data_IF_410543069309
#
_entry.id   IF_410543069309
#
_cell.length_a   1.000
_cell.length_b   1.000
_cell.length_c   1.000
_cell.angle_alpha   90.00
_cell.angle_beta   90.00
_cell.angle_gamma   90.00
#
_symmetry.space_group_name_H-M   'P 1'
#
loop_
_entity.id
_entity.type
_entity.pdbx_description
1 polymer ?
#
# COMPACT_ATOMS: atom_id res chain seq x y z
N UNK A 1 -2.32 -12.93 31.56
CA UNK A 1 -1.87 -11.28 32.36
C UNK A 1 -0.34 -11.24 31.88
N UNK A 2 0.01 -9.81 31.57
CA UNK A 2 1.50 -9.50 31.08
C UNK A 2 2.16 -9.23 32.68
N UNK A 3 3.05 -10.17 32.80
CA UNK A 3 4.18 -10.06 34.39
C UNK A 3 4.95 -8.65 34.56
N UNK A 4 5.03 -8.33 35.29
CA UNK A 4 4.70 -7.20 35.83
C UNK A 4 6.87 -7.21 35.80
N UNK A 5 7.74 -5.93 35.39
CA UNK A 5 9.40 -6.05 34.97
C UNK A 5 10.02 -6.48 36.05
N UNK A 6 9.73 -6.06 37.18
CA UNK A 6 10.24 -6.08 38.61
C UNK A 6 9.97 -7.80 39.04
N UNK A 7 9.27 -8.63 38.30
CA UNK A 7 8.93 -10.02 38.88
C UNK A 7 8.17 -10.21 39.93
N UNK A 8 7.23 -9.09 40.23
CA UNK A 8 6.44 -9.56 40.93
C UNK A 8 5.21 -9.86 40.39
N UNK A 9 4.64 -10.97 40.95
CA UNK A 9 3.37 -11.38 40.45
C UNK A 9 1.96 -10.10 40.10
N UNK A 10 1.89 -8.96 40.64
CA UNK A 10 1.34 -7.98 40.22
C UNK A 10 1.38 -7.88 38.73
N UNK A 11 -0.06 -7.26 38.23
CA UNK A 11 -0.68 -7.63 36.60
C UNK A 11 0.17 -6.23 36.84
N UNK A 12 0.69 -5.51 34.84
CA UNK A 12 1.37 -4.75 34.76
C UNK A 12 0.43 -3.51 34.61
N UNK A 13 0.71 -2.45 35.10
CA UNK A 13 0.10 -1.09 34.65
C UNK A 13 0.06 -1.23 33.56
N UNK A 14 -1.07 -0.46 32.99
CA UNK A 14 -1.84 0.25 31.82
C UNK A 14 -0.48 1.23 31.23
N UNK A 15 0.24 2.40 31.60
CA UNK A 15 0.83 3.12 31.40
C UNK A 15 2.50 1.90 31.09
N UNK A 16 2.99 1.48 32.20
CA UNK A 16 4.26 0.78 32.17
C UNK A 16 4.40 -0.47 30.85
N UNK A 17 2.99 -0.96 30.67
CA UNK A 17 2.86 -1.69 29.56
C UNK A 17 3.07 -1.21 27.95
N UNK A 18 2.42 -0.13 28.11
CA UNK A 18 2.51 0.82 26.77
C UNK A 18 3.47 0.99 26.43
N UNK A 19 4.54 1.48 27.53
CA UNK A 19 5.59 2.35 27.73
C UNK A 19 7.27 1.18 27.31
N UNK A 20 7.07 -0.12 27.51
CA UNK A 20 7.35 -1.49 27.45
C UNK A 20 6.86 -1.46 26.01
N UNK A 21 6.08 -1.63 24.90
CA UNK A 21 5.69 -1.88 23.84
C UNK A 21 6.66 -0.97 22.98
N UNK A 22 5.80 0.10 23.27
CA UNK A 22 7.19 1.30 22.41
C UNK A 22 8.37 1.25 22.31
N UNK A 23 9.03 1.19 23.38
CA UNK A 23 10.67 0.83 24.04
C UNK A 23 10.91 -0.49 23.21
N UNK A 24 10.46 -1.42 22.92
CA UNK A 24 10.49 -2.34 22.00
C UNK A 24 11.03 -2.31 20.59
N UNK A 25 9.82 -1.72 20.41
CA UNK A 25 9.46 -1.25 18.90
C UNK A 25 10.47 -0.43 18.49
N UNK A 26 10.80 0.56 19.28
CA UNK A 26 12.01 1.58 18.95
C UNK A 26 13.39 0.96 18.91
N UNK A 27 13.69 0.05 19.61
CA UNK A 27 14.74 -1.23 19.69
C UNK A 27 14.90 -1.95 18.45
N UNK A 28 14.08 -2.49 18.17
CA UNK A 28 13.81 -3.51 16.57
C UNK A 28 13.91 -2.40 15.48
N UNK A 29 13.05 -1.49 15.57
CA UNK A 29 12.49 -0.82 14.08
C UNK A 29 13.13 0.73 14.23
N UNK A 30 13.85 0.89 15.32
CA UNK A 30 14.63 2.55 15.58
C UNK A 30 13.57 3.75 15.73
N UNK A 31 12.34 3.23 15.54
CA UNK A 31 11.08 4.52 15.29
C UNK A 31 10.57 4.50 16.66
N UNK A 32 10.57 5.46 17.25
CA UNK A 32 9.50 5.63 18.65
C UNK A 32 8.05 5.71 18.17
N UNK A 33 6.71 5.06 18.65
CA UNK A 33 5.81 5.42 18.57
C UNK A 33 4.73 4.66 19.52
N UNK A 34 3.41 5.45 19.58
CA UNK A 34 2.48 5.07 20.59
C UNK A 34 2.07 3.50 20.36
N UNK A 35 1.39 2.93 21.25
CA UNK A 35 0.85 1.62 20.72
C UNK A 35 -0.59 1.83 19.83
N UNK A 36 -0.96 2.75 20.06
CA UNK A 36 -2.35 3.37 19.35
C UNK A 36 -1.76 3.72 17.67
N UNK A 37 -0.46 3.90 17.33
CA UNK A 37 0.23 4.06 16.14
C UNK A 37 0.53 3.33 16.16
N UNK A 38 1.00 1.86 16.31
CA UNK A 38 1.48 0.66 15.77
C UNK A 38 0.14 0.28 15.58
N UNK A 39 -0.70 -0.22 16.61
CA UNK A 39 -1.96 -1.21 15.63
C UNK A 39 -2.77 -0.13 14.83
N UNK A 40 -2.81 0.73 14.45
CA UNK A 40 -3.19 1.77 13.37
C UNK A 40 -2.35 1.21 11.84
N UNK A 41 -0.96 1.77 12.44
CA UNK A 41 0.26 1.00 11.05
C UNK A 41 0.19 -0.31 10.41
N UNK A 42 0.02 -1.48 11.89
CA UNK A 42 -0.28 -3.02 11.09
C UNK A 42 -1.59 -3.03 10.50
N UNK A 43 -2.97 -2.51 10.80
CA UNK A 43 -3.48 -2.55 10.28
C UNK A 43 -3.53 -1.66 8.70
N UNK A 44 -3.44 -0.67 8.32
CA UNK A 44 -2.67 0.02 7.26
C UNK A 44 -1.98 -0.34 6.50
N UNK A 45 -0.86 -1.61 7.04
CA UNK A 45 -0.12 -2.77 5.82
C UNK A 45 -1.25 -3.80 5.62
N UNK A 46 -2.50 -4.64 6.32
CA UNK A 46 -2.98 -5.45 5.97
C UNK A 46 -4.17 -5.13 4.80
N UNK A 47 -4.24 -3.55 5.00
CA UNK A 47 -5.50 -2.84 4.33
C UNK A 47 -4.76 -2.66 3.25
N UNK A 48 -3.40 -2.35 2.67
CA UNK A 48 -2.90 -2.29 1.28
C UNK A 48 -2.41 -3.52 0.78
N UNK A 49 -2.33 -4.49 1.27
CA UNK A 49 -1.93 -5.88 0.83
C UNK A 49 -3.87 -6.79 0.15
N UNK A 50 -4.18 -6.35 0.89
CA UNK A 50 -5.86 -7.00 1.37
C UNK A 50 -6.95 -5.77 1.90
N UNK A 51 -6.97 -4.57 0.46
CA UNK A 51 -8.18 -3.65 0.25
C UNK A 51 -9.53 -4.41 0.91
N UNK A 52 -10.12 -5.62 0.45
CA UNK A 52 -11.31 -6.55 0.92
C UNK A 52 -11.74 -6.70 2.29
N UNK A 53 -10.10 -6.84 2.95
CA UNK A 53 -9.98 -6.98 4.30
C UNK A 53 -10.89 -6.35 5.51
N UNK A 54 -11.23 -5.43 5.01
CA UNK A 54 -11.75 -3.66 6.07
C UNK A 54 -13.10 -4.53 7.60
N UNK A 55 -13.71 -5.37 7.04
CA UNK A 55 -14.53 -5.73 8.00
C UNK A 55 -13.62 -6.67 8.77
N UNK A 56 -13.06 -7.44 8.37
CA UNK A 56 -12.11 -8.13 9.31
C UNK A 56 -10.78 -7.14 10.16
N UNK A 57 -10.16 -6.15 9.75
CA UNK A 57 -9.36 -5.69 10.36
C UNK A 57 -10.23 -4.57 11.54
N UNK A 58 -11.71 -4.11 10.89
CA UNK A 58 -12.69 -3.73 11.73
C UNK A 58 -13.06 -4.52 12.95
N UNK A 59 -13.57 -5.87 13.05
CA UNK A 59 -13.53 -6.61 14.12
C UNK A 59 -11.71 -6.93 15.01
N UNK A 60 -10.95 -6.68 14.75
CA UNK A 60 -9.47 -7.01 14.87
C UNK A 60 -9.24 -5.79 15.83
N UNK A 61 -9.83 -4.60 15.39
CA UNK A 61 -9.52 -3.53 16.18
C UNK A 61 -10.40 -2.93 16.48
N UNK A 62 -11.53 -3.37 16.96
CA UNK A 62 -12.63 -2.38 17.40
C UNK A 62 -12.86 -1.08 16.66
N UNK A 63 -14.04 -0.69 16.98
CA UNK A 63 -14.28 0.98 16.19
C UNK A 63 -13.57 1.79 16.21
N UNK A 64 -12.54 2.04 17.33
CA UNK A 64 -11.78 3.54 17.82
C UNK A 64 -10.28 3.39 17.05
N UNK A 65 -9.79 2.35 16.94
CA UNK A 65 -8.65 1.99 16.77
C UNK A 65 -9.19 1.33 14.73
N UNK A 66 -9.96 1.39 14.56
CA UNK A 66 -10.65 1.28 12.89
C UNK A 66 -10.36 2.61 12.00
N UNK A 67 -11.11 3.66 12.67
CA UNK A 67 -11.20 5.07 12.29
C UNK A 67 -9.25 5.50 11.43
N UNK A 68 -8.82 5.39 12.50
CA UNK A 68 -7.62 5.74 12.25
C UNK A 68 -6.51 5.33 11.53
N UNK A 69 -6.62 3.87 11.74
CA UNK A 69 -6.15 2.57 10.48
C UNK A 69 -6.58 2.85 8.96
N UNK A 70 -7.81 3.18 8.60
CA UNK A 70 -8.82 3.51 7.81
C UNK A 70 -7.95 4.64 7.02
N UNK A 71 -7.99 5.86 7.75
CA UNK A 71 -7.69 6.97 7.57
C UNK A 71 -5.32 7.02 7.29
N UNK A 72 -4.96 5.93 7.64
CA UNK A 72 -3.85 5.69 7.24
C UNK A 72 -3.85 5.12 5.96
N UNK A 73 -4.79 4.26 5.58
CA UNK A 73 -4.46 3.28 4.52
C UNK A 73 -5.27 3.83 3.81
N UNK A 74 -6.15 5.02 3.70
CA UNK A 74 -6.73 6.03 2.45
C UNK A 74 -5.40 6.74 2.59
N UNK A 75 -4.36 7.39 2.69
CA UNK A 75 -3.29 8.10 2.81
C UNK A 75 -2.44 7.42 1.56
N UNK A 76 -1.72 6.73 2.45
CA UNK A 76 -1.29 5.44 1.62
C UNK A 76 -1.75 5.29 0.56
N UNK A 77 -2.83 4.36 0.59
CA UNK A 77 -3.08 3.99 -0.87
C UNK A 77 -3.85 4.93 -1.68
N UNK A 78 -3.46 6.36 -1.41
CA UNK A 78 -3.82 7.55 -2.62
C UNK A 78 -2.52 7.26 -3.46
N UNK A 79 -1.07 7.43 -3.16
CA UNK A 79 -0.58 7.06 -3.94
C UNK A 79 -0.28 6.37 -4.60
N UNK A 80 -0.05 5.13 -4.04
CA UNK A 80 -0.75 3.64 -4.53
C UNK A 80 -1.95 3.88 -5.85
N UNK A 81 -2.91 4.17 -5.81
CA UNK A 81 -4.29 4.97 -6.77
C UNK A 81 -3.14 5.94 -8.00
N UNK A 82 -3.07 7.05 -7.64
CA UNK A 82 -2.49 7.59 -8.52
C UNK A 82 -1.21 7.22 -9.56
N UNK A 83 -0.51 6.00 -9.12
CA UNK A 83 0.24 5.39 -9.88
C UNK A 83 -0.07 3.80 -10.92
N UNK A 84 -0.94 3.97 -10.57
CA UNK A 84 -1.57 2.41 -10.75
C UNK A 84 -3.11 3.22 -12.27
N UNK A 85 -3.39 4.19 -11.91
CA UNK A 85 -3.97 4.80 -12.89
C UNK A 85 -3.13 5.86 -14.04
N UNK A 86 -1.50 6.03 -13.79
CA UNK A 86 -0.66 6.43 -14.18
C UNK A 86 -0.20 5.36 -15.73
N UNK A 87 -0.29 4.38 -14.54
CA UNK A 87 0.42 2.85 -15.40
C UNK A 87 -0.64 2.41 -16.38
N UNK A 88 -2.04 2.62 -15.85
CA UNK A 88 -2.94 2.19 -16.92
C UNK A 88 -3.07 3.31 -18.22
N UNK A 89 -2.77 4.34 -18.29
CA UNK A 89 -3.29 5.54 -19.13
C UNK A 89 -1.71 5.35 -20.05
N UNK A 90 -0.51 5.23 -19.67
CA UNK A 90 0.72 4.89 -20.09
C UNK A 90 0.73 3.41 -21.04
N UNK A 91 -0.03 2.37 -20.61
CA UNK A 91 -0.38 1.19 -20.64
C UNK A 91 -1.00 1.27 -22.13
N UNK A 92 -2.14 2.09 -22.33
CA UNK A 92 -3.43 2.29 -23.42
C UNK A 92 -2.28 3.39 -24.52
N UNK A 93 -1.68 4.22 -24.00
CA UNK A 93 -1.13 4.91 -24.60
C UNK A 93 0.37 4.31 -26.01
N UNK A 94 0.60 3.66 -24.95
CA UNK A 94 1.35 2.12 -24.99
C UNK A 94 0.88 1.17 -26.57
N UNK A 95 -0.23 0.86 -26.42
CA UNK A 95 -1.16 -0.08 -27.13
C UNK A 95 -1.83 0.46 -28.61
N UNK A 96 -2.11 2.07 -28.17
CA UNK A 96 -2.64 2.93 -29.24
C UNK A 96 -1.41 3.15 -30.32
N UNK A 97 -0.44 3.56 -29.54
CA UNK A 97 0.72 3.82 -30.44
C UNK A 97 1.61 2.51 -30.95
N UNK A 98 1.14 1.61 -30.82
CA UNK A 98 1.68 0.23 -31.71
C UNK A 98 0.63 0.06 -32.88
N UNK A 99 -0.48 0.14 -32.42
CA UNK A 99 -1.53 0.13 -33.53
C UNK A 99 -1.42 1.33 -34.35
N UNK A 100 -0.52 2.41 -34.02
CA UNK A 100 -0.72 3.57 -34.81
C UNK A 100 0.69 3.86 -35.71
N UNK A 101 1.41 2.15 -35.79
CA UNK A 101 2.94 2.74 -36.07
C UNK A 101 2.45 1.42 -37.40
N UNK A 102 0.94 1.31 -38.14
CA UNK A 102 0.67 1.21 -39.51
C UNK A 102 0.11 2.04 -40.01
N UNK A 103 0.70 3.53 -40.21
CA UNK A 103 0.46 4.78 -41.13
C UNK A 103 1.03 4.44 -42.95
N UNK A 104 0.54 3.76 -43.92
CA UNK A 104 0.74 3.66 -45.27
C UNK A 104 1.81 3.05 -45.84
N UNK A 105 1.97 1.76 -45.83
CA UNK A 105 2.66 0.83 -46.56
C UNK A 105 1.84 1.29 -48.07
N UNK A 106 2.20 1.98 -48.69
CA UNK A 106 1.57 2.02 -50.39
C UNK A 106 1.38 1.12 -50.99
N UNK A 107 0.03 0.52 -51.18
CA UNK A 107 0.23 -0.53 -51.86
C UNK A 107 0.29 -0.78 -53.63
N UNK A 108 1.66 -0.30 -53.98
CA UNK A 108 2.15 -0.71 -55.13
C UNK A 108 4.12 -0.42 -55.38
N UNK A 109 4.38 -1.89 -54.82
CA UNK A 109 5.43 -2.11 -54.89
C UNK A 109 6.32 -2.44 -56.25
N UNK A 110 4.97 -2.61 -57.05
CA UNK A 110 5.17 -3.80 -58.18
C UNK A 110 5.43 -2.69 -59.90
N UNK A 111 4.35 -1.43 -59.67
CA UNK A 111 4.59 -0.05 -60.19
C UNK A 111 5.76 0.38 -60.40
N UNK A 112 6.67 1.14 -59.70
CA UNK A 112 7.89 1.71 -59.93
C UNK A 112 9.21 1.62 -60.57
N UNK A 113 9.32 0.10 -60.59
CA UNK A 113 10.54 -0.73 -61.22
C UNK A 113 10.11 -0.54 -63.34
N UNK A 114 9.38 -0.27 -63.34
CA UNK A 114 9.17 -0.18 -65.10
C UNK A 114 9.19 1.01 -65.42
N UNK A 115 9.38 1.97 -65.21
CA UNK A 115 9.66 3.06 -65.82
C UNK A 115 11.68 3.79 -65.83
N UNK A 116 12.31 2.91 -65.23
CA UNK A 116 13.75 3.30 -65.27
C UNK A 116 14.46 1.87 -66.48
N UNK A 117 14.02 0.87 -66.74
CA UNK A 117 14.67 0.35 -67.80
C UNK A 117 14.07 -0.02 -69.76
#
# INVERSE_FOLDING_TARGET
>A
MFPNRDGTALPRNKGGFSEAIADAIHEHIGVRMTVHDFRAFAAALILADHPHAIEDVRALLGHAGFEIALRYYRRTNRQGAAHRVSEGISTRRRRSAATAILPGLPLDLARWRRRQA
#
